data_IF_109063766067
#
_entry.id   IF_109063766067
#
_cell.length_a   1.000
_cell.length_b   1.000
_cell.length_c   1.000
_cell.angle_alpha   90.00
_cell.angle_beta   90.00
_cell.angle_gamma   90.00
#
_symmetry.space_group_name_H-M   'P 1'
#
loop_
_entity.id
_entity.type
_entity.pdbx_description
1 polymer ?
#
# COMPACT_ATOMS: atom_id res chain seq x y z
N UNK A 1 -12.57 -5.03 13.86
CA UNK A 1 -12.98 -3.68 14.25
C UNK A 1 -12.59 -3.01 15.37
N UNK A 2 -11.87 -1.98 15.06
CA UNK A 2 -11.30 -1.27 15.85
C UNK A 2 -11.96 -0.51 16.99
N UNK A 3 -12.08 -0.82 18.51
CA UNK A 3 -13.54 -0.48 19.12
C UNK A 3 -12.78 1.25 19.80
N UNK A 4 -11.74 1.82 19.88
CA UNK A 4 -11.13 3.05 20.26
C UNK A 4 -10.10 4.08 19.34
N UNK A 5 -10.68 3.92 18.20
CA UNK A 5 -10.42 5.29 17.12
C UNK A 5 -11.33 6.05 17.34
N UNK A 6 -11.93 6.87 18.20
CA UNK A 6 -13.14 7.73 18.23
C UNK A 6 -12.95 9.21 17.31
N UNK A 7 -11.69 9.15 16.25
CA UNK A 7 -11.48 9.96 15.18
C UNK A 7 -10.46 9.42 14.41
N UNK A 8 -10.16 9.14 13.38
CA UNK A 8 -9.15 8.66 11.92
C UNK A 8 -9.40 10.01 11.69
N UNK A 9 -8.05 10.47 11.58
CA UNK A 9 -7.60 12.00 10.93
C UNK A 9 -6.39 11.74 10.23
N UNK A 10 -6.29 10.50 9.42
CA UNK A 10 -5.50 9.79 8.57
C UNK A 10 -5.76 8.97 7.75
N UNK A 11 -5.82 8.28 6.50
CA UNK A 11 -5.70 7.30 5.97
C UNK A 11 -4.43 6.97 5.39
N UNK A 12 -4.07 5.95 5.46
CA UNK A 12 -2.70 5.70 5.28
C UNK A 12 -2.89 4.23 4.30
N UNK A 13 -2.18 4.50 2.80
CA UNK A 13 -2.83 3.14 2.19
C UNK A 13 -1.21 2.67 1.84
N UNK A 14 -1.30 1.36 2.58
CA UNK A 14 0.10 1.01 2.50
C UNK A 14 0.55 -0.95 2.67
N UNK A 15 1.56 -1.28 2.67
CA UNK A 15 1.20 -2.92 2.41
C UNK A 15 2.27 -3.48 3.29
N UNK A 16 2.13 -3.57 4.73
CA UNK A 16 3.20 -4.35 5.20
C UNK A 16 3.08 -6.12 5.67
N UNK A 17 4.54 -6.82 4.85
CA UNK A 17 4.85 -8.25 5.60
C UNK A 17 5.62 -8.22 6.58
N UNK A 18 6.08 -8.80 7.55
CA UNK A 18 7.16 -8.20 8.08
C UNK A 18 7.05 -9.86 8.92
N UNK A 19 8.75 -10.29 8.36
CA UNK A 19 9.11 -10.96 9.24
C UNK A 19 10.54 -11.11 10.05
N UNK A 20 10.36 -10.90 11.57
CA UNK A 20 11.25 -10.53 12.53
C UNK A 20 11.69 -11.74 12.86
N UNK A 21 11.65 -12.88 12.17
CA UNK A 21 12.45 -14.15 13.11
C UNK A 21 14.07 -14.21 12.34
N UNK A 22 14.76 -14.31 12.85
CA UNK A 22 16.15 -14.04 13.01
C UNK A 22 16.42 -15.28 11.33
N UNK A 23 16.91 -14.73 10.68
CA UNK A 23 17.47 -15.28 9.49
C UNK A 23 16.29 -16.03 8.71
N UNK A 24 15.12 -15.35 8.91
CA UNK A 24 13.63 -15.15 8.25
C UNK A 24 13.56 -14.11 6.75
N UNK A 25 12.83 -15.04 6.08
CA UNK A 25 12.00 -14.12 4.57
C UNK A 25 11.23 -13.06 4.57
N UNK A 26 10.60 -12.05 4.16
CA UNK A 26 9.54 -11.30 4.24
C UNK A 26 8.87 -12.97 3.52
N UNK A 27 7.40 -13.10 3.56
CA UNK A 27 6.51 -13.85 2.99
C UNK A 27 6.23 -13.55 1.64
N UNK A 28 5.84 -14.07 0.48
CA UNK A 28 4.69 -13.65 -0.76
C UNK A 28 3.85 -12.83 -0.41
N UNK A 29 3.24 -11.75 -0.78
CA UNK A 29 2.25 -11.13 -0.07
C UNK A 29 1.03 -11.36 -1.62
N UNK A 30 -0.12 -11.41 -0.75
CA UNK A 30 -0.95 -11.83 -1.62
C UNK A 30 -2.07 -9.98 -2.29
N UNK A 31 -1.38 -9.06 -1.75
CA UNK A 31 -1.62 -8.29 -2.11
C UNK A 31 -0.90 -7.46 -3.61
N UNK A 32 -1.72 -7.03 -4.37
CA UNK A 32 -0.78 -6.56 -5.84
C UNK A 32 -0.75 -7.81 -6.83
N UNK A 33 0.13 -7.81 -7.18
CA UNK A 33 0.58 -8.84 -8.69
C UNK A 33 2.56 -9.08 -7.95
N UNK A 34 3.27 -8.42 -6.93
CA UNK A 34 4.46 -9.24 -6.67
C UNK A 34 5.21 -8.33 -7.78
N UNK A 35 5.13 -7.26 -8.89
CA UNK A 35 5.97 -6.75 -9.61
C UNK A 35 6.40 -5.21 -8.69
N UNK A 36 7.24 -4.32 -9.28
CA UNK A 36 7.66 -3.18 -8.91
C UNK A 36 6.90 -2.13 -8.90
N UNK A 37 6.43 -1.19 -8.33
CA UNK A 37 5.64 0.41 -8.94
C UNK A 37 6.73 0.61 -9.70
N UNK A 38 8.12 0.95 -9.97
CA UNK A 38 8.77 1.44 -11.15
C UNK A 38 8.46 0.08 -12.26
N UNK A 39 8.18 -0.41 -12.89
CA UNK A 39 7.44 -1.33 -13.48
C UNK A 39 6.54 -0.90 -14.31
N UNK A 40 5.46 0.17 -13.48
CA UNK A 40 4.62 1.03 -13.99
C UNK A 40 3.69 0.25 -14.49
N UNK A 41 3.33 -0.11 -15.80
CA UNK A 41 2.15 -0.79 -16.80
C UNK A 41 2.11 -2.27 -16.38
N UNK A 42 3.10 -2.93 -15.85
CA UNK A 42 3.31 -4.34 -15.23
C UNK A 42 2.79 -4.47 -13.95
N UNK A 43 2.56 -3.14 -12.85
CA UNK A 43 1.93 -3.37 -11.48
C UNK A 43 0.99 -3.17 -11.02
N UNK A 44 0.99 -4.02 -10.32
CA UNK A 44 -0.68 -3.71 -10.03
C UNK A 44 -1.36 -2.40 -9.41
N UNK A 45 -2.32 -2.15 -10.07
CA UNK A 45 -2.71 -1.06 -9.70
C UNK A 45 -4.29 -0.41 -8.86
N UNK A 46 -4.17 0.08 -8.24
CA UNK A 46 -5.31 0.45 -7.01
C UNK A 46 -6.04 2.07 -7.81
N UNK A 47 -7.13 2.27 -7.89
CA UNK A 47 -7.48 3.83 -8.29
C UNK A 47 -9.14 3.94 -7.96
N UNK A 48 -10.05 4.25 -8.18
CA UNK A 48 -11.03 5.14 -7.75
C UNK A 48 -11.04 4.69 -6.15
N UNK A 49 -10.10 4.93 -5.46
CA UNK A 49 -10.16 5.19 -3.76
C UNK A 49 -10.95 5.59 -3.26
N UNK A 50 -11.93 5.79 -2.17
CA UNK A 50 -12.66 6.43 -1.38
C UNK A 50 -12.81 5.75 -0.51
N UNK A 51 -13.17 6.69 0.53
CA UNK A 51 -13.33 6.27 2.19
C UNK A 51 -14.24 6.39 2.70
N UNK A 52 -15.19 5.54 3.43
CA UNK A 52 -16.42 5.95 3.98
C UNK A 52 -16.37 6.34 5.51
N UNK A 53 -16.93 7.37 5.86
CA UNK A 53 -17.02 7.95 6.68
C UNK A 53 -18.03 7.48 7.95
N UNK A 54 -17.98 7.91 9.54
CA UNK A 54 -19.03 6.74 10.26
C UNK A 54 -20.59 7.22 9.79
N UNK A 55 -20.73 8.85 9.12
CA UNK A 55 -21.94 8.47 8.45
C UNK A 55 -22.71 7.97 7.26
N UNK A 56 -21.54 6.90 6.58
CA UNK A 56 -22.03 5.97 5.52
C UNK A 56 -22.08 6.78 4.20
N UNK A 57 -21.14 8.38 4.22
CA UNK A 57 -21.13 9.11 3.07
C UNK A 57 -19.48 8.46 2.38
N UNK A 58 -19.21 8.61 1.04
CA UNK A 58 -18.11 8.35 0.61
C UNK A 58 -17.58 10.11 0.23
N UNK A 59 -16.44 9.90 0.52
CA UNK A 59 -15.22 11.32 0.80
C UNK A 59 -14.48 10.52 -0.02
N UNK A 60 -13.94 11.81 -0.44
CA UNK A 60 -12.26 11.34 -1.55
C UNK A 60 -11.37 11.33 -0.81
N UNK A 61 -10.41 10.66 -1.10
CA UNK A 61 -8.89 10.75 -0.45
C UNK A 61 -8.09 11.53 -0.52
N UNK A 62 -8.28 12.56 0.61
CA UNK A 62 -7.02 13.76 1.01
C UNK A 62 -6.22 12.95 1.35
N UNK A 63 -4.57 13.69 0.65
CA UNK A 63 -3.17 13.59 1.12
C UNK A 63 -3.14 12.15 1.16
N UNK A 64 -3.14 11.48 -0.16
CA UNK A 64 -3.19 10.13 -0.20
C UNK A 64 -1.07 9.98 -0.08
N UNK A 65 -1.08 9.66 0.89
CA UNK A 65 0.11 9.16 1.14
C UNK A 65 0.69 7.56 1.15
N UNK A 66 1.72 7.11 0.83
CA UNK A 66 2.24 5.84 0.93
C UNK A 66 3.27 5.41 1.26
N UNK A 67 2.83 4.98 2.73
CA UNK A 67 4.07 4.20 3.51
C UNK A 67 4.74 3.23 3.00
N UNK A 68 5.99 3.28 3.70
CA UNK A 68 7.31 1.83 3.29
C UNK A 68 7.95 1.39 3.88
N UNK A 69 7.57 0.44 4.50
CA UNK A 69 8.80 0.19 5.82
C UNK A 69 9.74 -0.51 5.28
N UNK A 70 9.63 -1.52 4.25
CA UNK A 70 10.94 -1.83 3.38
C UNK A 70 11.12 -2.10 1.78
N UNK A 71 10.94 -0.79 1.21
CA UNK A 71 10.51 -0.56 0.07
C UNK A 71 11.35 -1.86 -0.85
N UNK A 72 12.75 -2.35 -0.15
CA UNK A 72 13.08 -3.09 -1.26
C UNK A 72 12.42 -4.50 -1.39
N UNK A 73 11.27 -4.71 -0.20
CA UNK A 73 10.53 -5.99 -0.42
C UNK A 73 9.47 -5.71 -1.27
N UNK A 74 8.97 -4.49 -0.49
CA UNK A 74 7.45 -4.32 -1.34
C UNK A 74 7.16 -2.50 -1.13
N UNK A 75 6.51 -2.17 -2.60
CA UNK A 75 6.75 -0.50 -2.54
C UNK A 75 5.07 -0.37 -3.15
N UNK A 76 5.81 1.08 -2.87
CA UNK A 76 3.92 1.83 -3.61
C UNK A 76 4.29 3.02 -4.23
N UNK A 77 3.78 3.31 -4.84
CA UNK A 77 3.55 4.83 -5.79
C UNK A 77 2.35 5.09 -6.40
N UNK A 78 2.67 6.31 -5.49
CA UNK A 78 1.27 7.33 -5.76
C UNK A 78 1.54 8.00 -7.39
N UNK A 79 0.12 7.92 -8.30
CA UNK A 79 -0.04 8.46 -9.66
C UNK A 79 -0.98 9.64 -9.22
N UNK A 80 -0.44 10.34 -9.94
CA UNK A 80 -0.57 12.04 -10.22
C UNK A 80 -0.98 12.64 -11.18
N UNK A 81 -0.50 11.84 -12.75
CA UNK A 81 -0.69 12.80 -13.51
C UNK A 81 -2.10 12.29 -14.47
N UNK A 82 -2.69 11.17 -14.44
CA UNK A 82 -3.76 10.83 -15.12
C UNK A 82 -5.23 10.20 -14.54
N UNK A 83 -4.77 9.80 -13.26
CA UNK A 83 -6.00 8.92 -12.43
C UNK A 83 -5.75 9.41 -11.24
N UNK A 84 -7.13 10.09 -10.66
CA UNK A 84 -6.78 10.51 -9.17
C UNK A 84 -7.14 9.83 -7.72
N UNK A 85 -6.71 9.81 -7.04
CA UNK A 85 -6.52 8.96 -5.73
C UNK A 85 -6.07 7.45 -6.31
N UNK A 86 -4.99 7.18 -6.85
CA UNK A 86 -4.83 5.94 -7.32
C UNK A 86 -2.98 5.76 -6.76
N UNK A 87 -2.62 4.71 -6.80
CA UNK A 87 -1.42 3.95 -6.71
C UNK A 87 -1.35 2.67 -7.25
N UNK A 88 0.61 2.72 -7.05
CA UNK A 88 0.83 1.11 -7.93
C UNK A 88 1.38 0.62 -6.44
N UNK A 89 1.07 -0.28 -6.24
CA UNK A 89 1.83 -1.64 -5.10
C UNK A 89 2.25 -2.94 -5.79
N UNK A 90 3.16 -3.64 -5.21
CA UNK A 90 3.69 -4.59 -5.45
C UNK A 90 5.32 -4.45 -4.37
N UNK A 91 5.99 -5.58 -5.46
CA UNK A 91 7.45 -6.51 -5.15
C UNK A 91 7.51 -7.64 -4.71
N UNK A 92 8.28 -8.43 -4.91
CA UNK A 92 8.30 -9.87 -4.73
C UNK A 92 7.99 -10.27 -3.23
N UNK A 93 8.17 -9.15 -2.15
CA UNK A 93 8.39 -9.98 -0.76
C UNK A 93 9.54 -10.81 -0.26
N UNK A 94 10.45 -10.78 -1.57
CA UNK A 94 11.67 -11.65 -1.60
C UNK A 94 12.88 -11.15 -2.31
N UNK A 95 13.98 -11.30 -2.03
CA UNK A 95 15.16 -10.97 -2.74
C UNK A 95 16.69 -10.66 -1.97
N UNK A 96 17.52 -10.42 -2.52
CA UNK A 96 18.90 -10.07 -1.58
C UNK A 96 18.55 -8.98 -1.08
N UNK A 97 17.95 -7.84 -1.66
CA UNK A 97 17.90 -6.64 -0.92
C UNK A 97 16.91 -6.34 0.07
N UNK A 98 16.04 -7.45 0.18
CA UNK A 98 15.04 -7.62 1.11
C UNK A 98 15.39 -8.80 1.67
N UNK A 99 15.67 -7.88 3.35
CA UNK A 99 16.24 -8.88 4.53
C UNK A 99 15.15 -8.82 5.50
#
# INVERSE_FOLDING_TARGET
>A
MFVNLQVALTVVWAGQVQNTKPGGHHTATQMGNGIFPEEKQSAATFYDLQVRDGGGKWDSVTDLNNFKDSRYCYDSMVMSLFIRDAFHFGGPGRGSSCM
#
